data_IF_058920392110
#
_entry.id   IF_058920392110
#
_cell.length_a   1.000
_cell.length_b   1.000
_cell.length_c   1.000
_cell.angle_alpha   90.00
_cell.angle_beta   90.00
_cell.angle_gamma   90.00
#
_symmetry.space_group_name_H-M   'P 1'
#
loop_
_entity.id
_entity.type
_entity.pdbx_description
1 polymer ?
#
# COMPACT_ATOMS: atom_id res chain seq x y z
N UNK A 1 -26.21 12.10 -7.21
CA UNK A 1 -25.89 11.40 -6.31
C UNK A 1 -26.42 11.32 -4.95
N UNK A 2 -27.35 12.64 -4.88
CA UNK A 2 -28.00 13.00 -3.45
C UNK A 2 -29.08 11.70 -3.23
N UNK A 3 -29.14 11.04 -3.72
CA UNK A 3 -30.68 10.12 -3.34
C UNK A 3 -30.00 8.33 -4.00
N UNK A 4 -28.32 8.37 -3.96
CA UNK A 4 -28.25 7.22 -4.07
C UNK A 4 -27.83 6.28 -2.63
N UNK A 5 -28.14 5.11 -2.72
CA UNK A 5 -27.76 4.49 -1.79
C UNK A 5 -26.37 3.86 -1.07
N UNK A 6 -25.74 4.04 -0.21
CA UNK A 6 -24.49 4.09 0.14
C UNK A 6 -23.96 2.85 0.00
N UNK A 7 -22.29 2.26 -0.23
CA UNK A 7 -22.19 1.37 -0.50
C UNK A 7 -21.09 0.79 0.55
N UNK A 8 -20.91 -0.13 1.71
CA UNK A 8 -20.05 -0.54 3.38
C UNK A 8 -18.59 -0.99 2.32
N UNK A 9 -18.41 -1.07 1.62
CA UNK A 9 -16.96 -1.14 1.06
C UNK A 9 -16.78 -0.45 -0.10
N UNK A 10 -15.35 0.14 -0.39
CA UNK A 10 -15.27 0.63 -1.68
C UNK A 10 -15.06 -0.17 -2.68
N UNK A 11 -14.62 -1.00 -2.59
CA UNK A 11 -14.64 -1.87 -3.67
C UNK A 11 -15.23 -3.52 -3.19
N UNK A 12 -15.76 -4.51 -4.10
CA UNK A 12 -16.10 -5.49 -3.80
C UNK A 12 -14.97 -6.32 -3.33
N UNK A 13 -14.88 -7.71 -2.58
CA UNK A 13 -13.95 -8.30 -1.47
C UNK A 13 -13.73 -9.45 -3.42
N UNK A 14 -11.98 -9.65 -3.71
CA UNK A 14 -11.69 -10.71 -4.52
C UNK A 14 -12.38 -10.38 -5.99
N UNK A 15 -13.06 -9.09 -6.46
CA UNK A 15 -13.62 -8.07 -7.73
C UNK A 15 -11.71 -7.97 -8.41
N UNK A 16 -11.70 -8.89 -9.50
CA UNK A 16 -10.70 -8.83 -10.37
C UNK A 16 -11.60 -8.16 -11.43
N UNK A 17 -10.88 -6.40 -11.28
CA UNK A 17 -10.72 -5.96 -12.85
C UNK A 17 -9.96 -6.09 -13.64
N UNK A 18 -10.12 -6.27 -15.56
CA UNK A 18 -9.27 -6.04 -16.21
C UNK A 18 -10.33 -5.70 -17.94
N UNK A 19 -9.22 -5.54 -18.92
CA UNK A 19 -9.79 -5.32 -19.60
C UNK A 19 -9.97 -6.37 -20.14
N UNK A 20 -11.65 -6.13 -21.41
CA UNK A 20 -12.12 -7.05 -21.36
C UNK A 20 -12.04 -6.94 -23.56
N UNK A 21 -12.49 -7.75 -24.10
CA UNK A 21 -12.24 -7.81 -25.64
C UNK A 21 -13.67 -7.31 -25.69
N UNK A 22 -13.61 -6.17 -26.67
CA UNK A 22 -15.11 -5.92 -27.08
C UNK A 22 -16.04 -5.49 -26.04
N UNK A 23 -15.62 -5.55 -24.64
CA UNK A 23 -16.23 -4.76 -24.11
C UNK A 23 -16.92 -3.30 -24.00
N UNK A 24 -18.13 -2.55 -23.85
CA UNK A 24 -18.01 -1.18 -24.16
C UNK A 24 -17.69 -0.41 -22.81
N UNK A 25 -17.22 0.65 -23.99
CA UNK A 25 -16.17 1.84 -23.35
C UNK A 25 -17.08 2.80 -22.69
N UNK A 26 -16.18 2.94 -21.68
CA UNK A 26 -17.56 4.34 -21.02
C UNK A 26 -16.52 6.03 -21.39
N UNK A 27 -17.29 7.06 -20.66
CA UNK A 27 -17.08 7.92 -21.11
C UNK A 27 -15.76 8.49 -19.83
N UNK A 28 -14.47 8.49 -21.19
CA UNK A 28 -12.89 8.74 -20.53
C UNK A 28 -13.05 9.81 -19.98
N UNK A 29 -13.30 10.87 -20.35
CA UNK A 29 -12.99 12.29 -20.24
C UNK A 29 -13.86 12.18 -18.57
N UNK A 30 -15.22 12.00 -18.28
CA UNK A 30 -16.06 11.59 -17.35
C UNK A 30 -14.97 10.85 -16.00
N UNK A 31 -14.72 9.87 -16.44
CA UNK A 31 -13.62 8.65 -15.86
C UNK A 31 -12.65 9.37 -15.22
N UNK A 32 -11.60 10.01 -16.04
CA UNK A 32 -10.53 10.32 -15.51
C UNK A 32 -10.90 11.51 -14.51
N UNK A 33 -11.49 12.54 -14.83
CA UNK A 33 -12.20 13.78 -13.52
C UNK A 33 -12.28 13.23 -12.29
N UNK A 34 -13.41 11.94 -12.19
CA UNK A 34 -13.67 11.19 -11.18
C UNK A 34 -12.69 10.31 -10.63
N UNK A 35 -11.90 9.93 -11.24
CA UNK A 35 -10.76 9.07 -11.03
C UNK A 35 -9.26 10.10 -10.31
N UNK A 36 -9.21 11.02 -10.78
CA UNK A 36 -8.29 12.04 -10.63
C UNK A 36 -9.13 12.87 -8.92
N UNK A 37 -10.21 13.14 -8.69
CA UNK A 37 -10.91 13.65 -7.30
C UNK A 37 -10.48 12.56 -6.65
N UNK A 38 -10.87 11.41 -6.91
CA UNK A 38 -10.37 10.24 -5.72
C UNK A 38 -9.02 10.02 -5.66
N UNK A 39 -7.87 10.12 -6.02
CA UNK A 39 -6.80 10.17 -6.28
C UNK A 39 -6.34 11.29 -4.99
N UNK A 40 -6.86 12.63 -5.49
CA UNK A 40 -6.47 13.70 -4.62
C UNK A 40 -7.24 13.16 -3.18
N UNK A 41 -8.19 12.93 -3.07
CA UNK A 41 -8.93 12.09 -1.78
C UNK A 41 -8.48 11.33 -0.99
N UNK A 42 -7.60 10.14 -1.85
CA UNK A 42 -6.52 9.10 -1.00
C UNK A 42 -5.84 9.53 -0.26
N UNK A 43 -5.44 10.80 -0.54
CA UNK A 43 -4.35 11.11 0.61
C UNK A 43 -5.08 11.55 2.28
N UNK A 44 -6.01 11.66 2.16
CA UNK A 44 -6.60 11.70 3.34
C UNK A 44 -7.55 10.35 4.09
N UNK A 45 -7.75 9.72 2.95
CA UNK A 45 -8.92 8.54 3.16
C UNK A 45 -8.00 7.20 2.62
N UNK A 46 -7.36 6.57 3.65
CA UNK A 46 -6.70 5.39 3.53
C UNK A 46 -7.33 4.35 3.26
N UNK A 47 -8.76 4.21 3.66
CA UNK A 47 -10.00 3.59 3.25
C UNK A 47 -10.20 2.92 2.09
N UNK A 48 -9.89 3.69 1.01
CA UNK A 48 -10.25 4.34 -0.70
C UNK A 48 -8.84 3.81 -1.27
N UNK A 49 -7.99 4.03 -0.68
CA UNK A 49 -6.23 3.74 -1.50
C UNK A 49 -5.90 2.62 -2.32
N UNK A 50 -6.41 1.06 -1.99
CA UNK A 50 -6.43 0.43 -2.50
C UNK A 50 -7.06 0.12 -3.97
N UNK A 51 -9.00 0.39 -3.83
CA UNK A 51 -9.70 0.92 -4.78
C UNK A 51 -9.66 1.62 -5.87
N UNK A 52 -8.89 2.90 -5.36
CA UNK A 52 -8.15 4.35 -6.23
C UNK A 52 -7.08 3.41 -6.88
N UNK A 53 -6.71 3.09 -6.16
CA UNK A 53 -5.56 2.24 -7.10
C UNK A 53 -5.84 1.76 -8.46
N UNK A 54 -6.68 0.44 -8.01
CA UNK A 54 -7.42 -0.47 -8.59
C UNK A 54 -8.34 0.20 -10.26
N UNK A 55 -8.63 1.34 -9.92
CA UNK A 55 -9.55 1.85 -11.30
C UNK A 55 -8.44 2.97 -11.75
N UNK A 56 -7.43 3.54 -11.24
CA UNK A 56 -6.28 4.47 -11.66
C UNK A 56 -5.55 3.68 -13.14
N UNK A 57 -5.55 2.32 -12.94
CA UNK A 57 -5.24 1.60 -13.94
C UNK A 57 -5.52 1.89 -15.37
N UNK A 58 -7.04 2.01 -15.40
CA UNK A 58 -7.76 2.05 -16.76
C UNK A 58 -8.28 4.06 -16.89
N UNK A 59 -7.39 4.23 -16.98
CA UNK A 59 -7.09 5.82 -17.29
C UNK A 59 -7.29 6.04 -18.91
N UNK A 60 -6.70 5.32 -19.90
CA UNK A 60 -6.29 5.68 -20.99
C UNK A 60 -7.80 4.82 -21.82
N UNK A 61 -8.36 3.75 -21.20
CA UNK A 61 -9.35 2.40 -22.02
C UNK A 61 -10.16 2.21 -20.82
N UNK A 62 -10.89 3.72 -20.50
CA UNK A 62 -11.86 2.70 -19.35
C UNK A 62 -13.28 1.94 -19.96
N UNK A 63 -13.68 1.40 -19.23
CA UNK A 63 -15.19 0.14 -19.43
C UNK A 63 -16.03 0.44 -18.75
N UNK A 64 -17.06 -0.27 -19.03
CA UNK A 64 -18.47 0.43 -18.04
C UNK A 64 -18.05 -0.11 -16.70
N UNK A 65 -17.58 -1.40 -16.66
CA UNK A 65 -17.49 -2.16 -15.30
C UNK A 65 -16.35 -0.97 -14.82
N UNK A 66 -15.03 -0.21 -15.30
CA UNK A 66 -14.60 -0.15 -14.10
C UNK A 66 -15.16 1.43 -13.99
N UNK A 67 -16.23 2.49 -14.62
CA UNK A 67 -16.72 3.19 -13.94
C UNK A 67 -17.85 2.73 -13.32
N UNK A 68 -17.99 1.34 -13.13
CA UNK A 68 -19.50 1.31 -11.81
C UNK A 68 -18.64 0.84 -10.58
N UNK A 69 -17.25 0.45 -10.81
CA UNK A 69 -16.34 0.68 -9.55
C UNK A 69 -16.31 1.90 -8.92
N UNK A 70 -15.86 2.83 -9.86
CA UNK A 70 -15.71 4.49 -9.68
C UNK A 70 -17.19 4.90 -8.78
N UNK A 71 -18.09 4.39 -9.11
CA UNK A 71 -19.53 4.69 -8.54
C UNK A 71 -19.71 4.19 -7.51
N UNK A 72 -19.28 2.85 -6.91
CA UNK A 72 -19.21 2.19 -5.63
C UNK A 72 -18.12 3.38 -4.46
N UNK A 73 -17.05 3.78 -5.16
CA UNK A 73 -15.88 4.22 -4.07
C UNK A 73 -16.88 5.56 -3.80
N UNK A 74 -17.66 6.49 -4.88
CA UNK A 74 -18.33 7.70 -4.74
C UNK A 74 -19.64 6.93 -3.85
N UNK A 75 -20.46 6.24 -3.47
CA UNK A 75 -21.21 5.46 -3.18
C UNK A 75 -20.86 5.29 -1.39
N UNK A 76 -19.46 4.58 -1.57
CA UNK A 76 -18.83 4.37 -0.29
C UNK A 76 -18.88 5.94 0.67
N UNK A 77 -17.39 6.60 0.03
CA UNK A 77 -17.59 7.61 0.33
C UNK A 77 -19.21 8.64 0.81
N UNK A 78 -19.81 8.60 0.27
CA UNK A 78 -21.08 9.27 0.81
C UNK A 78 -21.80 8.41 1.77
N UNK A 79 -21.54 7.54 2.28
CA UNK A 79 -22.00 6.56 3.75
C UNK A 79 -20.59 7.02 5.11
N UNK A 80 -19.61 7.36 4.45
CA UNK A 80 -18.40 7.43 4.86
C UNK A 80 -18.12 9.05 5.66
N UNK A 81 -18.74 10.11 4.95
CA UNK A 81 -18.75 11.44 4.95
C UNK A 81 -17.63 11.56 6.53
N UNK A 82 -18.34 11.22 7.48
CA UNK A 82 -17.32 11.66 8.77
C UNK A 82 -16.50 10.58 9.14
N UNK A 83 -15.70 9.80 8.30
CA UNK A 83 -14.69 9.29 9.02
C UNK A 83 -13.42 10.21 8.43
N UNK A 84 -12.19 9.86 9.25
CA UNK A 84 -11.18 10.51 9.13
C UNK A 84 -10.06 9.93 9.28
N UNK A 85 -8.94 10.27 9.87
CA UNK A 85 -7.60 9.71 10.70
C UNK A 85 -7.75 10.44 11.85
N UNK A 86 -7.94 9.92 13.14
CA UNK A 86 -7.76 10.28 14.19
C UNK A 86 -6.21 10.71 14.62
N UNK A 87 -5.94 11.83 14.99
CA UNK A 87 -4.73 11.78 16.03
C UNK A 87 -5.15 12.07 17.55
N UNK A 88 -3.62 11.46 18.24
CA UNK A 88 -4.07 11.58 19.72
C UNK A 88 -2.46 11.74 19.86
N UNK A 89 -2.19 12.37 20.93
CA UNK A 89 -1.27 12.64 22.28
C UNK A 89 -0.93 11.43 22.41
N UNK A 90 0.35 10.77 21.85
CA UNK A 90 0.89 9.42 22.83
C UNK A 90 2.12 9.87 23.11
N UNK A 91 2.55 9.13 24.47
CA UNK A 91 3.97 9.48 25.26
C UNK A 91 5.21 9.00 24.54
N UNK A 92 4.95 8.51 23.48
CA UNK A 92 6.39 8.19 22.57
C UNK A 92 6.46 8.92 20.56
N UNK A 93 7.14 8.99 20.11
CA UNK A 93 7.12 9.18 18.69
C UNK A 93 7.90 8.02 17.88
N UNK A 94 8.04 6.47 18.26
CA UNK A 94 8.76 5.37 17.47
C UNK A 94 7.70 5.31 16.43
N UNK A 95 8.55 5.34 15.50
CA UNK A 95 7.96 4.68 13.75
C UNK A 95 7.55 3.67 13.78
N UNK A 96 6.65 3.06 13.41
CA UNK A 96 6.20 1.81 13.10
C UNK A 96 4.96 1.51 11.77
N UNK A 97 6.59 0.79 10.77
CA UNK A 97 5.60 0.49 9.30
C UNK A 97 4.85 -0.94 9.29
N UNK A 98 3.91 -0.77 8.93
CA UNK A 98 3.23 -2.44 8.21
C UNK A 98 3.45 -2.48 6.71
N UNK A 99 3.98 -3.42 6.35
CA UNK A 99 4.17 -3.60 4.83
C UNK A 99 2.95 -5.14 4.84
N UNK A 100 2.30 -4.58 3.58
CA UNK A 100 1.56 -6.12 3.01
C UNK A 100 1.52 -5.66 1.39
N UNK A 101 1.53 -7.16 1.03
CA UNK A 101 1.52 -7.38 -0.72
C UNK A 101 0.73 -8.54 -1.04
N UNK A 102 -0.28 -8.21 -1.64
CA UNK A 102 -1.05 -8.97 -2.72
C UNK A 102 -0.12 -9.45 -3.43
N UNK A 103 0.27 -11.20 -3.62
CA UNK A 103 0.76 -11.56 -4.72
C UNK A 103 0.14 -12.23 -6.05
N UNK A 104 0.43 -11.51 -7.09
CA UNK A 104 -0.42 -11.92 -8.62
C UNK A 104 -1.23 -11.48 -8.40
N UNK A 105 -2.39 -10.04 -7.40
CA UNK A 105 -3.67 -9.66 -7.68
C UNK A 105 -4.22 -9.40 -8.94
N UNK A 106 -3.26 -8.76 -10.00
CA UNK A 106 -3.45 -8.20 -11.25
C UNK A 106 -3.85 -9.32 -12.00
N UNK A 107 -4.96 -9.48 -12.94
CA UNK A 107 -5.55 -10.28 -13.72
C UNK A 107 -4.56 -10.56 -14.98
N UNK A 108 -4.55 -9.27 -15.49
CA UNK A 108 -3.92 -9.03 -17.02
C UNK A 108 -2.16 -8.95 -16.82
N UNK A 109 -1.65 -8.64 -15.87
CA UNK A 109 0.12 -8.51 -15.94
C UNK A 109 0.22 -9.63 -14.92
N UNK A 110 -0.58 -10.18 -13.75
CA UNK A 110 -0.23 -11.12 -12.89
C UNK A 110 0.78 -9.89 -11.53
N UNK A 111 0.92 -8.94 -11.95
CA UNK A 111 1.93 -8.34 -10.74
C UNK A 111 1.12 -8.02 -9.43
N UNK A 112 1.87 -8.18 -8.42
CA UNK A 112 1.60 -8.18 -7.16
C UNK A 112 1.22 -6.37 -6.66
N UNK A 113 0.46 -6.03 -5.74
CA UNK A 113 0.08 -5.19 -5.12
C UNK A 113 0.67 -4.66 -3.71
N UNK A 114 1.83 -3.97 -3.44
CA UNK A 114 2.01 -4.03 -2.11
C UNK A 114 1.57 -2.24 -1.40
N UNK A 115 0.87 -2.38 -0.28
CA UNK A 115 0.54 -1.93 1.05
C UNK A 115 1.82 -1.71 1.67
N UNK A 116 2.02 0.06 2.42
CA UNK A 116 2.22 -0.02 3.84
C UNK A 116 1.32 1.00 4.69
N UNK A 117 1.31 1.19 5.41
CA UNK A 117 0.96 2.06 6.84
C UNK A 117 2.07 2.29 7.69
N UNK A 118 2.45 3.45 7.92
CA UNK A 118 3.47 4.06 8.75
C UNK A 118 2.75 5.05 10.09
N UNK A 119 3.32 4.44 11.40
CA UNK A 119 2.56 5.30 12.43
C UNK A 119 3.69 6.10 12.87
N UNK A 120 3.88 7.15 13.81
CA UNK A 120 4.15 7.92 14.24
C UNK A 120 3.99 7.94 15.85
N UNK A 121 4.31 7.54 16.67
CA UNK A 121 3.85 7.77 18.27
C UNK A 121 2.38 6.93 18.02
N UNK A 122 2.09 6.57 17.99
CA UNK A 122 1.02 5.74 17.45
C UNK A 122 -0.20 6.25 16.41
N UNK A 123 -0.07 7.31 15.39
CA UNK A 123 -0.43 7.98 14.79
C UNK A 123 -0.30 7.68 13.06
N UNK A 124 -1.43 7.22 12.81
CA UNK A 124 -1.42 6.91 11.10
C UNK A 124 -1.06 8.08 10.27
N UNK A 125 0.23 8.68 9.83
CA UNK A 125 0.90 9.21 8.97
C UNK A 125 1.00 9.55 7.68
N UNK A 126 1.61 7.97 6.97
CA UNK A 126 1.71 7.78 5.59
C UNK A 126 1.26 6.59 5.12
N UNK A 127 0.80 6.50 4.04
CA UNK A 127 -0.16 4.60 3.09
C UNK A 127 0.53 4.60 2.28
N UNK A 128 0.33 3.98 1.55
CA UNK A 128 0.23 3.55 0.05
C UNK A 128 -0.42 2.58 -0.20
N UNK A 129 -0.92 2.42 -1.28
CA UNK A 129 -0.98 1.21 -2.36
C UNK A 129 -0.62 1.34 -3.55
N UNK A 130 0.20 0.23 -4.36
CA UNK A 130 0.80 0.59 -5.42
C UNK A 130 1.31 -1.04 -5.59
N UNK A 131 0.37 -1.21 -7.42
CA UNK A 131 0.93 -2.22 -7.93
C UNK A 131 3.28 -2.16 -7.92
N UNK A 132 3.52 -3.17 -7.99
CA UNK A 132 5.06 -3.78 -8.66
C UNK A 132 5.45 -3.37 -9.64
N UNK A 133 6.78 -2.91 -10.23
CA UNK A 133 7.10 -2.76 -11.32
C UNK A 133 7.39 -3.81 -12.34
N UNK A 134 7.52 -5.07 -11.70
CA UNK A 134 8.02 -6.47 -11.75
C UNK A 134 6.99 -7.91 -11.38
N UNK A 135 7.41 -9.04 -11.88
CA UNK A 135 5.73 -9.77 -11.66
C UNK A 135 7.22 -10.48 -10.40
N UNK A 136 6.60 -10.46 -9.27
CA UNK A 136 7.15 -11.74 -8.42
C UNK A 136 6.53 -12.87 -8.55
N UNK A 137 7.51 -13.65 -8.50
CA UNK A 137 7.28 -15.15 -8.59
C UNK A 137 7.23 -16.07 -7.15
N UNK A 138 6.97 -15.35 -6.45
CA UNK A 138 6.02 -16.16 -5.08
C UNK A 138 6.03 -14.69 -4.02
N UNK A 139 4.82 -14.93 -3.20
CA UNK A 139 4.54 -14.39 -2.02
C UNK A 139 5.84 -13.61 -1.44
N UNK A 140 6.72 -14.92 -0.97
CA UNK A 140 7.45 -14.07 -0.02
C UNK A 140 8.77 -13.16 -1.03
N UNK A 141 8.88 -13.08 -2.18
CA UNK A 141 9.45 -12.15 -3.15
C UNK A 141 8.23 -10.62 -3.44
N UNK A 142 7.28 -10.91 -3.05
CA UNK A 142 6.45 -10.26 -3.17
C UNK A 142 6.59 -9.15 -1.89
N UNK A 143 6.37 -9.85 -1.05
CA UNK A 143 6.21 -9.24 0.78
C UNK A 143 7.79 -8.38 0.94
N UNK A 144 8.71 -8.95 -0.04
CA UNK A 144 10.36 -8.85 0.58
C UNK A 144 10.06 -7.57 -0.19
N UNK A 145 9.52 -7.27 -1.50
CA UNK A 145 9.81 -6.10 -2.35
C UNK A 145 8.88 -4.92 -1.75
N UNK A 146 7.81 -5.36 -0.67
CA UNK A 146 6.99 -4.60 0.06
C UNK A 146 8.02 -4.04 1.30
N UNK A 147 8.62 -5.03 1.75
CA UNK A 147 9.67 -4.07 2.74
C UNK A 147 10.76 -3.55 2.12
N UNK A 148 10.85 -3.54 1.51
CA UNK A 148 11.78 -2.63 1.03
C UNK A 148 11.49 -1.03 0.23
N UNK A 149 10.15 -0.92 0.16
CA UNK A 149 9.35 0.27 0.07
C UNK A 149 8.89 0.35 1.02
N UNK A 150 8.81 -0.37 2.03
CA UNK A 150 8.70 0.06 3.76
C UNK A 150 9.14 0.73 4.38
N UNK A 151 11.01 0.36 4.28
CA UNK A 151 12.28 0.68 4.77
C UNK A 151 12.51 2.17 4.38
N UNK A 152 12.73 2.62 3.04
CA UNK A 152 12.49 3.48 2.00
C UNK A 152 11.97 4.73 2.90
N UNK A 153 10.28 4.76 2.90
CA UNK A 153 9.33 5.39 3.65
C UNK A 153 10.10 5.72 5.11
N UNK A 154 10.29 4.62 6.28
CA UNK A 154 10.54 4.60 7.46
C UNK A 154 12.38 5.57 7.00
N UNK A 155 13.10 5.50 6.32
CA UNK A 155 13.98 6.19 6.35
C UNK A 155 13.87 7.84 5.96
N UNK A 156 12.80 8.12 5.28
CA UNK A 156 12.41 9.22 4.85
C UNK A 156 11.66 10.09 6.01
N UNK A 157 10.37 9.29 7.00
CA UNK A 157 10.24 9.87 7.79
C UNK A 157 11.25 10.20 8.79
N UNK A 158 11.88 9.01 9.25
CA UNK A 158 13.02 9.29 10.49
C UNK A 158 14.26 10.77 10.00
N UNK A 159 14.36 11.03 8.78
CA UNK A 159 15.00 12.25 8.18
C UNK A 159 13.86 13.58 8.51
N UNK A 160 12.54 13.45 8.50
CA UNK A 160 12.21 14.62 8.22
C UNK A 160 12.23 14.75 9.61
N UNK A 161 11.82 13.65 10.57
CA UNK A 161 11.94 14.15 12.19
C UNK A 161 12.87 14.33 13.05
N UNK A 162 14.06 14.04 12.30
CA UNK A 162 15.39 14.59 12.49
C UNK A 162 15.48 16.21 12.53
N UNK A 163 14.95 16.66 11.28
CA UNK A 163 15.06 18.15 10.46
C UNK A 163 14.06 18.92 10.84
N UNK A 164 12.92 18.04 11.70
CA UNK A 164 12.16 19.12 12.81
C UNK A 164 12.32 19.00 14.03
N UNK A 165 13.70 18.55 14.63
CA UNK A 165 13.98 18.91 15.72
C UNK A 165 13.79 17.40 16.84
N UNK A 166 13.24 16.51 15.96
CA UNK A 166 12.87 15.33 16.92
C UNK A 166 14.04 14.05 16.15
N UNK A 167 14.97 13.43 16.37
CA UNK A 167 15.73 12.76 16.04
C UNK A 167 15.35 11.42 16.99
N UNK A 168 15.05 10.51 15.41
CA UNK A 168 14.73 8.82 15.90
C UNK A 168 16.18 8.29 16.78
N UNK A 169 16.14 8.30 18.00
CA UNK A 169 17.18 7.47 18.71
C UNK A 169 17.29 5.73 18.54
N UNK A 170 15.81 5.03 18.58
CA UNK A 170 15.30 3.93 18.83
C UNK A 170 15.28 3.19 17.48
N UNK A 171 15.36 1.92 17.08
CA UNK A 171 15.20 1.38 15.87
C UNK A 171 13.66 1.65 15.37
N UNK A 172 13.54 1.56 14.25
CA UNK A 172 12.10 1.57 13.69
C UNK A 172 11.53 0.40 13.16
N UNK A 173 10.65 0.06 13.96
CA UNK A 173 9.62 -0.96 13.56
C UNK A 173 8.90 -1.65 12.31
N UNK A 174 9.47 -2.49 11.59
CA UNK A 174 8.87 -2.82 10.49
C UNK A 174 8.21 -3.87 10.31
N UNK A 175 6.89 -4.21 10.28
CA UNK A 175 5.91 -5.40 10.53
C UNK A 175 5.36 -6.03 9.39
N UNK A 176 6.18 -7.42 9.46
CA UNK A 176 5.43 -8.39 7.81
C UNK A 176 4.99 -9.76 8.47
N UNK A 177 3.99 -10.05 7.98
CA UNK A 177 2.92 -11.14 8.27
C UNK A 177 3.43 -12.53 6.90
N UNK A 178 4.55 -12.16 6.59
CA UNK A 178 5.32 -13.52 5.99
C UNK A 178 6.91 -13.67 6.46
N UNK A 179 6.93 -14.90 7.04
CA UNK A 179 8.15 -15.10 7.92
C UNK A 179 9.60 -15.58 6.59
N UNK A 180 9.06 -16.08 5.50
CA UNK A 180 10.20 -16.53 4.21
C UNK A 180 10.81 -14.89 4.25
N UNK A 181 9.88 -14.01 4.10
CA UNK A 181 10.28 -12.40 3.59
C UNK A 181 10.97 -11.78 4.24
N UNK A 182 11.09 -12.65 5.66
CA UNK A 182 11.58 -12.00 6.92
C UNK A 182 12.95 -12.52 7.17
N UNK A 183 12.95 -14.00 6.56
CA UNK A 183 14.32 -14.64 6.56
C UNK A 183 15.23 -13.81 5.29
N UNK A 184 14.73 -14.00 4.32
CA UNK A 184 15.07 -13.37 3.22
C UNK A 184 15.70 -12.09 3.75
N UNK A 185 15.24 -11.16 4.03
CA UNK A 185 15.79 -9.82 5.07
C UNK A 185 17.00 -10.13 5.55
N UNK A 186 16.83 -11.13 6.53
CA UNK A 186 18.01 -11.11 7.90
C UNK A 186 19.01 -12.35 6.94
N UNK A 187 18.98 -12.87 5.93
CA UNK A 187 19.93 -14.17 5.55
C UNK A 187 21.01 -13.71 4.65
N UNK A 188 22.28 -13.25 4.61
CA UNK A 188 22.99 -12.84 4.12
C UNK A 188 23.49 -14.23 2.78
N UNK A 189 23.35 -15.51 2.82
CA UNK A 189 23.07 -16.11 2.04
C UNK A 189 21.77 -17.28 1.08
N UNK A 190 21.79 -16.00 0.03
CA UNK A 190 20.90 -16.40 -0.83
C UNK A 190 21.48 -16.28 -2.29
N UNK A 191 21.76 -16.98 -3.29
CA UNK A 191 22.16 -16.52 -4.58
C UNK A 191 21.00 -16.37 -5.47
N UNK A 192 20.09 -15.41 -5.11
CA UNK A 192 19.55 -14.52 -6.29
C UNK A 192 19.84 -14.04 -7.06
N UNK A 193 19.54 -14.80 -8.87
CA UNK A 193 20.17 -14.35 -9.98
C UNK A 193 19.66 -12.70 -10.63
N UNK A 194 18.77 -12.33 -9.34
CA UNK A 194 17.96 -10.73 -10.62
C UNK A 194 18.38 -9.89 -9.97
N UNK A 195 19.24 -8.64 -10.01
CA UNK A 195 20.18 -7.70 -9.87
C UNK A 195 19.67 -6.52 -8.62
N UNK A 196 18.01 -6.56 -9.15
CA UNK A 196 17.34 -5.81 -8.04
C UNK A 196 17.06 -6.24 -6.65
N UNK A 197 16.79 -7.50 -6.54
CA UNK A 197 16.83 -8.62 -5.65
C UNK A 197 17.64 -8.39 -4.65
N UNK A 198 18.63 -8.26 -5.35
CA UNK A 198 20.18 -8.14 -4.44
C UNK A 198 20.25 -6.58 -3.98
N UNK A 199 20.33 -5.56 -4.70
CA UNK A 199 19.84 -4.46 -4.81
C UNK A 199 18.90 -4.07 -2.78
N UNK A 200 18.01 -4.61 -3.23
CA UNK A 200 17.22 -4.02 -1.91
C UNK A 200 16.95 -5.01 -0.93
N UNK A 201 17.83 -6.40 -0.78
CA UNK A 201 18.15 -7.27 -0.26
C UNK A 201 19.85 -6.55 0.42
N UNK A 202 20.42 -5.73 -0.10
CA UNK A 202 21.45 -5.21 0.13
C UNK A 202 21.22 -3.98 1.35
N UNK A 203 20.50 -3.02 0.72
CA UNK A 203 19.74 -2.09 1.40
C UNK A 203 19.03 -2.50 2.67
N UNK A 204 18.36 -3.11 2.57
CA UNK A 204 17.42 -3.54 3.34
C UNK A 204 18.34 -4.17 4.89
N UNK A 205 19.04 -5.01 4.68
CA UNK A 205 20.08 -5.67 5.44
C UNK A 205 21.58 -4.51 6.03
N UNK A 206 21.90 -3.50 5.42
CA UNK A 206 22.51 -2.39 5.75
C UNK A 206 21.91 -1.70 6.83
N UNK A 207 20.40 -1.64 7.00
CA UNK A 207 19.29 -1.22 8.07
C UNK A 207 19.76 -1.40 8.78
N UNK A 208 19.55 -3.43 9.04
CA UNK A 208 19.37 -3.76 10.40
C UNK A 208 20.14 -3.95 11.27
N UNK A 209 21.86 -4.11 10.68
CA UNK A 209 22.76 -4.28 10.87
C UNK A 209 23.36 -3.00 11.79
N UNK A 210 23.35 -2.00 11.07
CA UNK A 210 23.34 -0.75 11.85
C UNK A 210 22.04 -0.13 13.02
N UNK A 211 20.96 -1.08 12.94
CA UNK A 211 20.43 -1.14 14.34
C UNK A 211 18.94 0.28 13.66
N UNK A 212 18.80 0.64 12.47
CA UNK A 212 18.12 1.91 12.09
C UNK A 212 16.51 1.29 12.13
N UNK A 213 16.47 -0.02 11.76
CA UNK A 213 15.17 -1.01 11.73
C UNK A 213 15.06 -2.29 12.39
N UNK A 214 14.13 -2.19 12.52
CA UNK A 214 13.87 -4.01 13.15
C UNK A 214 12.94 -4.50 12.30
N UNK A 215 12.48 -5.87 12.05
CA UNK A 215 11.76 -6.64 11.17
C UNK A 215 10.78 -7.72 12.06
N UNK A 216 10.54 -7.14 13.14
CA UNK A 216 9.22 -8.75 13.66
C UNK A 216 8.18 -8.85 12.78
N UNK A 217 7.98 -9.97 13.39
CA UNK A 217 6.98 -11.25 12.55
C UNK A 217 5.48 -10.13 13.39
N UNK A 218 4.59 -10.18 12.61
CA UNK A 218 2.68 -9.72 12.71
C UNK A 218 2.28 -10.52 11.95
N UNK A 219 0.79 -11.13 13.53
CA UNK A 219 0.03 -11.89 12.54
C UNK A 219 -0.70 -11.42 12.01
N UNK A 220 -1.40 -12.20 11.09
CA UNK A 220 -2.33 -11.93 9.72
C UNK A 220 -3.22 -10.97 10.30
N UNK A 221 -3.96 -11.10 11.86
CA UNK A 221 -4.81 -10.79 12.04
C UNK A 221 -4.56 -9.04 12.71
N UNK A 222 -3.18 -8.78 13.17
CA UNK A 222 -3.06 -7.69 14.01
C UNK A 222 -2.08 -7.06 12.82
N UNK A 223 -2.57 -7.18 11.20
CA UNK A 223 -1.50 -6.43 10.05
C UNK A 223 -2.93 -5.33 9.65
N UNK A 224 -2.24 -3.98 10.28
CA UNK A 224 -2.78 -2.81 9.46
C UNK A 224 -3.09 -2.16 7.75
N UNK A 225 -2.11 -2.97 7.28
CA UNK A 225 -2.15 -2.77 5.61
C UNK A 225 -2.81 -3.89 5.02
N UNK A 226 -3.53 -4.70 5.11
CA UNK A 226 -4.25 -5.69 4.37
C UNK A 226 -5.47 -4.19 3.95
N UNK A 227 -6.19 -4.84 2.60
CA UNK A 227 -7.50 -4.16 1.89
C UNK A 227 -8.23 -4.84 0.92
#
# INVERSE_FOLDING_TARGET
MINCKPADTPMIANQKLYIEKEAELADKERYQRLVGKLIYLSHTRPDIAYAVGVVSQFMHQPQKAHMEAVWRIIRYLKGTVGNGVLFQPNNHLKIQAYTYADWAGDKGDRRSTSGYFTLVGGNLVTWRSKKQKVVALSSAEAEFRGIARGVAEVLWIRKLLTEIGFPQTEASTIMCDNKAAIQISENPVQHDRTKHVEVDRHFIKEKLENGIIELPFVRSKDQLAVY
#
